data_IF_691998758231
#
_entry.id   IF_691998758231
#
_cell.length_a   1.000
_cell.length_b   1.000
_cell.length_c   1.000
_cell.angle_alpha   90.00
_cell.angle_beta   90.00
_cell.angle_gamma   90.00
#
_symmetry.space_group_name_H-M   'P 1'
#
loop_
_entity.id
_entity.type
_entity.pdbx_description
1 polymer ?
#
# COMPACT_ATOMS: atom_id res chain seq x y z
N UNK A 1 14.65 2.32 -4.58
CA UNK A 1 14.14 1.65 -3.17
C UNK A 1 12.70 1.95 -3.28
N UNK A 2 12.69 3.08 -3.30
CA UNK A 2 11.39 3.75 -3.35
C UNK A 2 10.61 3.67 -4.88
N UNK A 3 10.86 3.58 -5.54
CA UNK A 3 10.65 3.62 -7.41
C UNK A 3 9.95 2.12 -7.01
N UNK A 4 10.71 1.70 -6.52
CA UNK A 4 11.00 -0.02 -6.58
C UNK A 4 9.41 -0.54 -6.02
N UNK A 5 9.41 -0.11 -5.14
CA UNK A 5 8.05 -0.13 -4.01
C UNK A 5 6.72 0.11 -5.04
N UNK A 6 7.11 1.76 -5.08
CA UNK A 6 6.29 2.25 -6.34
C UNK A 6 5.36 1.22 -7.66
N UNK A 7 6.47 1.02 -8.15
CA UNK A 7 6.14 -0.25 -9.13
C UNK A 7 6.14 -1.86 -9.08
N UNK A 8 6.17 -2.12 -7.97
CA UNK A 8 5.82 -3.55 -7.72
C UNK A 8 4.92 -3.67 -6.68
N UNK A 9 3.66 -3.02 -6.42
CA UNK A 9 2.47 -2.18 -5.26
C UNK A 9 1.94 -3.68 -5.45
N UNK A 10 1.84 -4.67 -6.14
CA UNK A 10 0.38 -5.44 -6.47
C UNK A 10 1.22 -6.87 -5.71
N UNK A 11 2.57 -6.52 -5.46
CA UNK A 11 3.41 -7.88 -4.83
C UNK A 11 3.75 -7.45 -3.74
N UNK A 12 3.78 -8.93 -2.61
CA UNK A 12 3.86 -8.76 -1.32
C UNK A 12 5.70 -8.31 -0.89
N UNK A 13 5.39 -7.16 -0.60
CA UNK A 13 6.45 -6.21 -0.52
C UNK A 13 7.21 -6.46 1.17
N UNK A 14 7.38 -7.60 1.44
CA UNK A 14 7.82 -7.72 3.03
C UNK A 14 8.91 -6.86 2.81
N UNK A 15 9.32 -6.00 4.83
CA UNK A 15 10.32 -5.56 4.50
C UNK A 15 11.94 -6.25 4.53
N UNK A 16 11.58 -7.65 5.05
CA UNK A 16 13.21 -8.69 4.93
C UNK A 16 13.40 -8.62 3.34
N UNK A 17 12.17 -9.28 2.87
CA UNK A 17 12.88 -9.33 1.00
C UNK A 17 13.17 -7.95 0.59
N UNK A 18 12.38 -6.69 0.62
CA UNK A 18 12.76 -5.35 -0.02
C UNK A 18 14.28 -5.29 0.60
N UNK A 19 14.55 -5.39 1.74
CA UNK A 19 16.02 -4.90 2.08
C UNK A 19 16.75 -5.93 1.62
N UNK A 20 16.54 -7.33 1.11
CA UNK A 20 17.75 -7.95 0.78
C UNK A 20 17.55 -7.90 -0.70
N UNK A 21 17.04 -7.53 -1.24
CA UNK A 21 16.75 -7.00 -2.80
C UNK A 21 18.10 -6.04 -2.73
N UNK A 22 18.09 -5.15 -1.92
CA UNK A 22 19.28 -4.22 -2.02
C UNK A 22 20.15 -3.66 -1.52
N UNK A 23 20.07 -5.52 -0.60
CA UNK A 23 21.74 -5.58 0.28
C UNK A 23 21.66 -5.02 1.38
N UNK A 24 20.58 -4.68 1.88
CA UNK A 24 20.15 -3.78 2.69
C UNK A 24 20.07 -4.89 3.85
N UNK A 25 20.00 -3.98 5.17
CA UNK A 25 19.18 -4.92 6.28
C UNK A 25 17.86 -3.95 6.92
N UNK A 26 16.81 -4.96 6.85
CA UNK A 26 15.92 -4.57 7.40
C UNK A 26 15.95 -3.31 8.44
N UNK A 27 16.65 -3.15 9.19
CA UNK A 27 17.26 -1.87 10.43
C UNK A 27 17.67 -0.99 9.96
N UNK A 28 18.27 -0.93 8.53
CA UNK A 28 18.57 0.39 7.85
C UNK A 28 17.36 0.87 7.22
N UNK A 29 16.78 -0.24 6.64
CA UNK A 29 15.67 0.40 5.77
C UNK A 29 14.37 1.15 6.56
N UNK A 30 14.57 0.61 8.05
CA UNK A 30 13.46 1.51 9.01
C UNK A 30 13.96 2.47 9.10
N UNK A 31 14.91 2.71 9.24
CA UNK A 31 15.75 3.99 10.08
C UNK A 31 15.67 4.92 8.73
N UNK A 32 15.90 4.59 7.31
CA UNK A 32 16.04 5.65 6.66
C UNK A 32 14.16 6.05 6.43
N UNK A 33 13.27 4.98 6.74
CA UNK A 33 11.93 5.70 6.53
C UNK A 33 11.24 6.73 7.71
N UNK A 34 11.91 6.00 8.56
CA UNK A 34 11.77 6.94 10.00
C UNK A 34 12.28 8.49 9.65
N UNK A 35 13.36 8.76 9.35
CA UNK A 35 14.05 9.75 9.76
C UNK A 35 14.26 10.35 8.64
N UNK A 36 13.78 9.93 6.91
CA UNK A 36 13.77 10.75 5.74
C UNK A 36 12.37 11.04 5.61
N UNK A 37 11.61 10.09 5.56
CA UNK A 37 9.76 10.14 5.31
C UNK A 37 9.04 10.13 6.48
N UNK A 38 9.65 10.24 7.68
CA UNK A 38 9.15 10.52 9.33
C UNK A 38 7.88 9.77 9.24
N UNK A 39 8.00 8.30 8.64
CA UNK A 39 6.75 7.04 8.78
C UNK A 39 7.47 5.92 8.95
N UNK A 40 6.51 4.68 9.28
CA UNK A 40 7.10 3.70 9.00
C UNK A 40 7.32 2.97 7.40
N UNK A 41 8.11 1.81 7.25
CA UNK A 41 8.21 1.06 6.12
C UNK A 41 6.33 0.78 5.79
N UNK A 42 5.43 0.06 6.69
CA UNK A 42 4.72 -0.36 6.47
C UNK A 42 3.39 0.52 6.38
N UNK A 43 3.68 1.83 6.97
CA UNK A 43 2.72 2.98 6.89
C UNK A 43 2.56 3.78 5.33
N UNK A 44 3.99 3.75 4.80
CA UNK A 44 4.46 4.05 3.88
C UNK A 44 4.02 3.32 2.72
N UNK A 45 3.62 1.85 2.71
CA UNK A 45 3.71 1.16 1.83
C UNK A 45 1.75 1.19 1.69
N UNK A 46 0.97 1.20 2.93
CA UNK A 46 -0.04 1.12 2.92
C UNK A 46 -1.04 2.62 2.09
N UNK A 47 -0.22 3.46 2.27
CA UNK A 47 -1.12 5.07 1.83
C UNK A 47 -0.51 4.55 -0.09
N UNK A 48 0.32 4.01 -0.28
CA UNK A 48 0.69 3.98 -1.34
C UNK A 48 -0.01 2.81 -2.05
N UNK A 49 -0.65 2.34 -1.60
CA UNK A 49 -1.69 1.24 -2.32
C UNK A 49 -2.52 1.67 -2.02
N UNK A 50 -3.30 2.48 -0.88
CA UNK A 50 -4.33 3.19 -1.16
C UNK A 50 -4.47 4.30 -1.84
N UNK A 51 -3.83 5.07 -2.21
CA UNK A 51 -3.70 6.12 -2.73
C UNK A 51 -4.29 5.16 -4.32
N UNK A 52 -3.23 4.14 -5.15
CA UNK A 52 -3.87 3.19 -5.85
C UNK A 52 -4.94 3.02 -6.10
N UNK A 53 -5.63 2.32 -5.24
CA UNK A 53 -6.50 2.21 -4.69
C UNK A 53 -8.00 2.95 -5.12
N UNK A 54 -7.66 4.10 -4.72
CA UNK A 54 -8.40 5.59 -5.03
C UNK A 54 -8.71 5.91 -6.45
N UNK A 55 -7.60 5.70 -7.00
CA UNK A 55 -8.03 5.57 -8.30
C UNK A 55 -8.38 4.87 -9.50
N UNK A 56 -8.09 3.33 -8.92
CA UNK A 56 -9.44 2.32 -9.34
C UNK A 56 -10.68 2.60 -9.26
N UNK A 57 -10.94 2.88 -7.71
CA UNK A 57 -12.76 2.87 -7.85
C UNK A 57 -12.76 4.26 -8.21
N UNK A 58 -12.24 5.29 -8.77
CA UNK A 58 -12.75 6.11 -9.56
C UNK A 58 -13.34 5.98 -11.11
N UNK A 59 -11.68 5.63 -11.61
CA UNK A 59 -11.88 5.18 -12.99
C UNK A 59 -11.80 4.24 -13.63
N UNK A 60 -12.38 3.29 -12.84
CA UNK A 60 -12.30 1.53 -13.35
C UNK A 60 -13.96 1.67 -12.49
N UNK A 61 -14.84 0.30 -12.89
CA UNK A 61 -15.40 -0.44 -12.60
C UNK A 61 -15.12 -1.61 -12.04
N UNK A 62 -14.28 -2.49 -11.58
CA UNK A 62 -13.63 -3.34 -11.23
C UNK A 62 -14.19 -2.92 -9.65
N UNK A 63 -14.64 -4.65 -8.92
CA UNK A 63 -15.43 -4.95 -7.59
C UNK A 63 -13.65 -4.32 -6.81
N UNK A 64 -14.62 -4.14 -5.88
CA UNK A 64 -13.41 -3.54 -4.59
C UNK A 64 -12.41 -4.96 -4.48
N UNK A 65 -12.60 -6.22 -4.35
CA UNK A 65 -12.26 -7.33 -4.12
C UNK A 65 -10.67 -7.40 -5.48
N UNK A 66 -10.90 -7.42 -6.45
CA UNK A 66 -10.50 -6.89 -7.47
C UNK A 66 -9.35 -6.45 -7.13
N UNK A 67 -9.72 -4.96 -6.89
CA UNK A 67 -9.20 -3.44 -6.55
C UNK A 67 -7.77 -3.66 -5.54
N UNK A 68 -8.73 -5.13 -4.25
CA UNK A 68 -8.01 -5.08 -3.51
C UNK A 68 -6.45 -5.94 -3.32
N UNK A 69 -6.76 -6.80 -4.85
CA UNK A 69 -5.68 -7.69 -5.20
C UNK A 69 -4.66 -7.03 -5.88
N UNK A 70 -5.49 -5.92 -6.66
CA UNK A 70 -4.70 -5.50 -7.65
C UNK A 70 -3.57 -4.55 -6.98
N UNK A 71 -3.90 -3.99 -5.72
CA UNK A 71 -2.74 -3.30 -4.77
C UNK A 71 -2.21 -3.81 -3.77
N UNK A 72 -2.38 -5.23 -4.16
CA UNK A 72 -1.06 -6.06 -3.16
C UNK A 72 -1.84 -6.71 -1.90
N UNK A 73 -3.38 -6.47 -1.73
CA UNK A 73 -4.06 -7.04 -0.75
C UNK A 73 -4.69 -8.26 -0.68
N UNK A 74 -4.33 -9.52 -0.35
CA UNK A 74 -5.07 -10.82 0.01
C UNK A 74 -6.05 -10.82 -0.17
N UNK A 75 -6.07 -9.88 1.62
CA UNK A 75 -7.97 -9.89 2.53
C UNK A 75 -8.25 -8.62 1.87
N UNK A 76 -9.33 -8.97 1.32
CA UNK A 76 -10.83 -8.07 1.55
C UNK A 76 -10.97 -7.01 2.43
N UNK A 77 -10.69 -7.76 3.39
CA UNK A 77 -11.59 -7.23 4.78
C UNK A 77 -10.60 -6.07 5.15
N UNK A 78 -9.00 -6.83 5.27
CA UNK A 78 -7.92 -5.92 5.68
C UNK A 78 -7.66 -4.54 4.95
N UNK A 79 -7.70 -4.89 3.77
CA UNK A 79 -7.40 -3.72 2.80
C UNK A 79 -8.94 -2.77 2.79
N UNK A 80 -10.02 -3.23 3.48
CA UNK A 80 -10.93 -1.99 3.76
C UNK A 80 -10.86 -1.43 5.13
N UNK A 81 -10.31 -1.78 6.24
CA UNK A 81 -9.65 -1.57 7.25
C UNK A 81 -8.47 -0.85 7.07
N UNK A 82 -7.95 -0.24 6.33
CA UNK A 82 -6.67 0.08 6.25
C UNK A 82 -7.38 1.38 5.02
N UNK A 83 -7.97 1.13 4.45
CA UNK A 83 -8.74 2.12 3.74
C UNK A 83 -9.57 2.99 4.26
N UNK A 84 -10.30 2.78 5.21
CA UNK A 84 -11.09 3.47 6.19
C UNK A 84 -10.45 4.20 6.96
N UNK A 85 -9.26 3.34 7.66
CA UNK A 85 -8.57 4.10 8.53
C UNK A 85 -7.77 5.35 7.99
N UNK A 86 -7.18 5.55 6.84
CA UNK A 86 -6.72 6.34 5.89
C UNK A 86 -7.32 7.56 5.26
N UNK A 87 -8.82 7.53 4.73
CA UNK A 87 -9.59 8.44 4.13
C UNK A 87 -10.98 8.72 5.05
N UNK A 88 -10.85 8.03 5.61
CA UNK A 88 -12.51 7.62 6.55
C UNK A 88 -13.68 7.45 6.30
N UNK A 89 -13.69 6.93 4.88
CA UNK A 89 -14.71 5.95 4.61
C UNK A 89 -14.57 4.85 3.92
N UNK A 90 -15.35 4.10 3.58
CA UNK A 90 -14.92 2.83 2.84
C UNK A 90 -14.77 2.52 1.58
N UNK A 91 -13.94 1.75 1.00
CA UNK A 91 -14.06 1.94 -0.57
C UNK A 91 -15.00 2.24 -1.65
N UNK A 92 -16.11 1.40 -0.98
CA UNK A 92 -17.88 1.76 -1.56
C UNK A 92 -17.91 2.48 -1.38
N UNK A 93 -17.99 3.47 -0.64
CA UNK A 93 -18.03 5.14 -0.30
C UNK A 93 -17.53 5.96 -0.68
N UNK A 94 -16.63 5.72 -0.73
CA UNK A 94 -15.32 6.60 -1.57
C UNK A 94 -15.84 6.52 -3.24
N UNK A 95 -16.39 4.68 -3.72
CA UNK A 95 -16.55 5.12 -5.10
C UNK A 95 -18.12 6.26 -5.40
N UNK A 96 -19.09 5.95 -4.57
CA UNK A 96 -20.14 6.76 -4.72
C UNK A 96 -19.94 8.08 -4.51
N UNK A 97 -19.11 8.80 -3.26
CA UNK A 97 -18.98 9.73 -3.34
C UNK A 97 -18.65 11.27 -4.19
#
# INVERSE_FOLDING_TARGET
LVRYVEEHLDEPLLLKDISAHFFLTPNYVSSLFRERLNTTYSEYLNSLRVAKAMRLLRHTQRSVEDIAQNCGYSDGRYFSRVFHKQTGVSPLQYRKG
#
